data_IF_961299384636
#
_entry.id   IF_961299384636
#
_cell.length_a   1.000
_cell.length_b   1.000
_cell.length_c   1.000
_cell.angle_alpha   90.00
_cell.angle_beta   90.00
_cell.angle_gamma   90.00
#
_symmetry.space_group_name_H-M   'P 1'
#
loop_
_entity.id
_entity.type
_entity.pdbx_description
1 polymer ?
#
# COMPACT_ATOMS: atom_id res chain seq x y z
N UNK A 1 -8.65 13.31 -4.08
CA UNK A 1 -8.25 12.42 -4.72
C UNK A 1 -8.51 11.07 -4.86
N UNK A 2 -8.89 10.78 -6.54
CA UNK A 2 -9.06 9.17 -6.35
C UNK A 2 -7.58 8.17 -6.85
N UNK A 3 -7.34 7.58 -6.83
CA UNK A 3 -6.24 6.82 -7.29
C UNK A 3 -6.85 4.78 -7.35
N UNK A 4 -6.43 4.54 -8.38
CA UNK A 4 -6.87 3.44 -8.75
C UNK A 4 -6.08 2.86 -9.58
N UNK A 5 -6.39 1.68 -9.83
CA UNK A 5 -5.27 0.79 -10.82
C UNK A 5 -5.79 -0.82 -10.76
N UNK A 6 -4.62 -1.23 -11.31
CA UNK A 6 -5.39 -2.84 -11.40
C UNK A 6 -3.54 -3.52 -12.20
N UNK A 7 -3.13 -4.61 -11.22
CA UNK A 7 -1.57 -5.08 -11.49
C UNK A 7 -2.12 -6.40 -11.40
N UNK A 8 -1.34 -7.55 -12.01
CA UNK A 8 -1.39 -8.79 -12.61
C UNK A 8 -0.25 -9.83 -11.79
N UNK A 9 -0.37 -10.52 -10.94
CA UNK A 9 0.81 -11.40 -10.24
C UNK A 9 0.35 -12.72 -10.31
N UNK A 10 1.84 -12.78 -10.54
CA UNK A 10 2.24 -14.53 -11.12
C UNK A 10 2.39 -15.62 -9.97
N UNK A 11 0.88 -15.46 -9.08
CA UNK A 11 1.14 -16.36 -8.08
C UNK A 11 -0.27 -16.63 -7.97
N UNK A 12 -0.78 -17.59 -7.14
CA UNK A 12 -2.39 -17.81 -6.23
C UNK A 12 -2.94 -16.80 -5.61
N UNK A 13 -4.37 -16.79 -5.36
CA UNK A 13 -4.55 -15.29 -5.14
C UNK A 13 -4.61 -15.76 -3.13
N UNK A 14 -4.60 -16.93 -2.61
CA UNK A 14 -4.25 -17.17 -1.12
C UNK A 14 -2.98 -17.02 -0.87
N UNK A 15 -1.94 -17.39 -1.73
CA UNK A 15 -0.19 -16.91 -1.20
C UNK A 15 -0.31 -14.92 -1.51
N UNK A 16 -0.52 -14.42 -2.10
CA UNK A 16 -0.76 -13.20 -2.40
C UNK A 16 -1.64 -12.90 -1.39
N UNK A 17 -2.85 -13.18 -0.92
CA UNK A 17 -3.32 -12.51 -0.07
C UNK A 17 -3.13 -12.04 1.30
N UNK A 18 -2.01 -13.50 1.57
CA UNK A 18 -1.13 -13.96 3.14
C UNK A 18 -0.20 -13.43 2.97
N UNK A 19 0.72 -12.60 2.01
CA UNK A 19 1.97 -12.05 1.73
C UNK A 19 1.03 -10.82 2.56
N UNK A 20 0.45 -10.12 1.92
CA UNK A 20 -0.50 -8.71 1.82
C UNK A 20 -0.92 -8.49 3.43
N UNK A 21 -1.21 -9.09 4.31
CA UNK A 21 -1.77 -9.44 5.13
C UNK A 21 -0.60 -9.68 7.01
N UNK A 22 0.01 -9.92 6.42
CA UNK A 22 1.33 -10.72 6.78
C UNK A 22 2.84 -9.43 7.57
N UNK A 23 2.51 -8.65 8.74
CA UNK A 23 3.76 -7.64 8.92
C UNK A 23 5.08 -8.04 9.32
N UNK A 24 5.47 -8.74 9.06
CA UNK A 24 6.78 -9.35 8.21
C UNK A 24 6.91 -9.12 7.27
N UNK A 25 6.18 -9.46 6.21
CA UNK A 25 6.40 -9.35 4.63
C UNK A 25 5.99 -7.78 4.46
N UNK A 26 5.02 -7.38 5.26
CA UNK A 26 4.45 -5.86 4.80
C UNK A 26 6.10 -5.06 5.13
N UNK A 27 6.97 -5.29 6.11
CA UNK A 27 7.55 -4.56 6.92
C UNK A 27 8.93 -4.72 5.60
N UNK A 28 9.24 -5.55 4.96
CA UNK A 28 10.00 -5.73 3.85
C UNK A 28 9.82 -5.23 2.15
N UNK A 29 8.54 -5.25 1.82
CA UNK A 29 7.70 -4.51 0.89
C UNK A 29 7.26 -3.82 0.45
N UNK A 30 6.43 -2.92 1.81
CA UNK A 30 6.39 -1.64 1.50
C UNK A 30 7.56 -0.79 0.93
N UNK A 31 7.63 0.24 0.07
CA UNK A 31 8.38 0.58 -0.44
C UNK A 31 8.93 1.94 0.50
N UNK A 32 10.13 1.97 0.76
CA UNK A 32 10.54 3.14 1.85
C UNK A 32 10.27 2.39 3.43
N UNK A 33 10.04 1.00 3.99
CA UNK A 33 9.66 1.05 4.75
C UNK A 33 10.50 0.82 5.84
N UNK A 34 10.81 1.65 7.06
CA UNK A 34 11.71 1.66 7.88
C UNK A 34 11.63 1.09 9.29
N UNK A 35 10.06 0.46 8.86
CA UNK A 35 9.86 0.10 10.64
C UNK A 35 8.35 -0.15 10.51
N UNK A 36 7.95 -1.84 10.96
CA UNK A 36 6.66 -1.44 10.97
C UNK A 36 6.29 -2.16 12.16
N UNK A 37 5.12 -2.22 13.21
CA UNK A 37 4.84 -2.48 14.56
C UNK A 37 3.22 -2.67 14.65
N UNK A 38 3.35 -3.98 15.04
CA UNK A 38 2.10 -3.79 15.03
C UNK A 38 1.16 -3.62 16.53
N UNK A 39 0.60 -2.75 16.34
CA UNK A 39 -0.47 -2.14 17.29
C UNK A 39 -1.06 -2.86 18.31
N UNK A 40 -2.32 -3.32 17.37
CA UNK A 40 -3.22 -4.12 17.98
C UNK A 40 -3.76 -5.25 16.87
N UNK A 41 -5.50 -5.32 16.32
CA UNK A 41 -5.61 -6.15 15.68
C UNK A 41 -5.46 -5.72 14.74
N UNK A 42 -4.86 -6.38 13.16
CA UNK A 42 -5.11 -5.56 12.21
C UNK A 42 -4.91 -4.00 11.89
N UNK A 43 -3.85 -3.92 12.88
CA UNK A 43 -3.42 -2.07 13.16
C UNK A 43 -1.92 -2.27 13.07
N UNK A 44 -1.50 -1.68 12.58
CA UNK A 44 0.37 -1.12 12.32
C UNK A 44 0.41 0.29 12.48
N UNK A 45 1.76 0.42 13.13
CA UNK A 45 2.22 1.76 13.22
C UNK A 45 3.51 1.68 11.93
N UNK A 46 3.86 2.86 11.35
CA UNK A 46 4.56 2.63 10.14
C UNK A 46 5.44 3.65 9.92
N UNK A 47 6.73 3.57 9.88
CA UNK A 47 7.64 4.84 9.60
C UNK A 47 7.99 4.36 7.73
N UNK A 48 7.74 5.29 7.19
CA UNK A 48 8.31 5.27 5.55
C UNK A 48 9.08 6.43 5.61
N UNK A 49 9.99 6.24 4.27
CA UNK A 49 10.63 7.56 3.99
C UNK A 49 9.62 7.52 2.26
N UNK A 50 9.55 8.32 2.06
CA UNK A 50 8.59 8.21 0.87
C UNK A 50 8.79 9.96 0.21
N UNK A 51 8.59 10.39 -1.37
CA UNK A 51 8.54 11.56 -2.07
C UNK A 51 7.76 11.98 -3.25
N UNK A 52 7.84 13.04 -3.71
CA UNK A 52 7.04 13.13 -5.31
C UNK A 52 7.87 14.32 -5.49
N UNK A 53 8.96 14.14 -6.27
CA UNK A 53 9.82 14.96 -7.12
C UNK A 53 11.26 14.89 -5.92
N UNK A 54 11.02 16.20 -5.49
CA UNK A 54 12.15 16.78 -4.65
C UNK A 54 11.43 16.85 -3.30
N UNK A 55 10.45 16.75 -3.18
CA UNK A 55 9.97 16.67 -1.81
C UNK A 55 9.84 15.71 -1.53
N UNK A 56 10.57 15.25 -0.36
CA UNK A 56 10.59 13.79 0.60
C UNK A 56 11.54 14.06 1.58
N UNK A 57 10.50 12.74 2.78
CA UNK A 57 11.49 12.85 3.29
C UNK A 57 10.44 11.43 4.38
N UNK A 58 10.70 11.51 5.85
CA UNK A 58 10.12 10.54 6.80
C UNK A 58 8.64 11.15 7.16
N UNK A 59 8.00 9.80 6.60
CA UNK A 59 6.26 9.58 7.12
C UNK A 59 6.18 8.80 8.37
N UNK A 60 5.58 9.20 9.29
CA UNK A 60 5.25 8.47 10.60
C UNK A 60 3.50 8.22 10.39
N UNK A 61 2.92 7.41 10.53
CA UNK A 61 1.52 6.64 10.67
C UNK A 61 1.48 5.03 11.14
N UNK A 62 -0.03 5.44 10.71
CA UNK A 62 -1.45 4.43 11.11
C UNK A 62 -1.79 3.55 9.86
N UNK A 63 -1.97 1.95 10.02
CA UNK A 63 -2.33 1.31 8.91
C UNK A 63 -3.33 0.64 9.54
N UNK A 64 -4.62 0.47 9.35
CA UNK A 64 -5.28 -0.90 9.42
C UNK A 64 -5.94 -0.88 8.58
N UNK A 65 -6.31 -2.65 8.89
CA UNK A 65 -6.90 -3.62 7.67
C UNK A 65 -8.30 -3.54 7.88
N UNK A 66 -9.08 -3.77 7.40
CA UNK A 66 -11.05 -3.74 7.71
C UNK A 66 -11.79 -4.76 6.59
N UNK A 67 -12.75 -5.36 6.53
CA UNK A 67 -13.67 -5.69 6.05
C UNK A 67 -12.64 -6.76 5.50
N UNK A 68 -11.82 -8.10 5.65
CA UNK A 68 -11.02 -8.89 5.42
C UNK A 68 -12.03 -10.33 5.47
N UNK A 69 -11.78 -10.04 3.67
CA UNK A 69 -12.71 -11.53 3.42
C UNK A 69 -11.29 -11.99 2.37
N UNK A 70 -10.83 -13.16 3.08
CA UNK A 70 -9.50 -14.03 2.61
C UNK A 70 -10.16 -14.72 1.58
N UNK A 71 -9.79 -15.27 0.76
CA UNK A 71 -8.55 -14.42 0.34
C UNK A 71 -9.08 -13.08 -1.29
N UNK A 72 -10.09 -12.76 -1.01
CA UNK A 72 -10.78 -11.96 -2.11
C UNK A 72 -10.55 -10.63 -1.64
N UNK A 73 -10.82 -10.05 -0.31
CA UNK A 73 -10.65 -8.53 -0.71
C UNK A 73 -10.38 -8.01 0.78
N UNK A 74 -10.15 -7.02 1.38
CA UNK A 74 -9.99 -6.07 2.42
C UNK A 74 -10.03 -4.75 2.35
N UNK A 75 -10.33 -3.96 3.07
CA UNK A 75 -10.37 -2.56 3.27
C UNK A 75 -8.48 -2.26 3.63
N UNK A 76 -8.30 -1.05 3.34
CA UNK A 76 -6.76 -0.27 3.98
C UNK A 76 -7.01 1.05 4.64
N UNK A 77 -7.05 1.59 5.37
CA UNK A 77 -7.17 2.75 6.16
C UNK A 77 -5.68 3.04 6.95
N UNK A 78 -5.19 4.40 5.99
CA UNK A 78 -4.15 5.13 6.12
C UNK A 78 -4.18 6.38 7.12
N UNK A 79 -3.35 6.30 7.78
CA UNK A 79 -2.84 8.18 8.14
C UNK A 79 -0.81 8.12 8.39
N UNK A 80 -0.79 9.42 7.59
CA UNK A 80 0.70 9.49 7.65
C UNK A 80 0.64 11.06 7.74
N UNK A 81 1.83 11.44 8.80
CA UNK A 81 2.35 13.33 8.86
C UNK A 81 4.20 12.75 8.83
N UNK A 82 4.24 14.03 8.30
CA UNK A 82 5.99 14.04 8.69
C UNK A 82 5.94 15.68 8.00
N UNK A 83 7.58 16.23 8.04
CA UNK A 83 8.13 16.81 7.48
C UNK A 83 7.57 17.56 6.19
N UNK A 84 7.69 16.52 5.09
CA UNK A 84 6.70 16.61 4.00
C UNK A 84 5.14 17.22 4.06
N UNK A 85 4.33 17.00 4.76
CA UNK A 85 3.47 16.99 4.90
C UNK A 85 2.51 16.12 5.87
N UNK A 86 1.05 15.97 5.30
CA UNK A 86 0.28 14.16 5.84
C UNK A 86 -0.34 14.06 4.25
N UNK A 87 -0.79 12.64 4.80
CA UNK A 87 -1.49 12.14 4.26
C UNK A 87 -2.70 11.06 4.87
N UNK A 88 -3.87 11.13 4.40
CA UNK A 88 -5.11 10.18 4.73
C UNK A 88 -5.97 9.61 4.10
N UNK A 89 -6.03 8.79 3.90
CA UNK A 89 -6.94 7.95 2.78
C UNK A 89 -7.83 6.45 3.16
N UNK A 90 -8.41 6.05 2.22
CA UNK A 90 -8.69 4.71 2.82
C UNK A 90 -9.02 3.75 1.05
N UNK A 91 -8.98 2.90 1.17
CA UNK A 91 -8.97 1.92 -0.58
C UNK A 91 -9.57 0.58 -0.39
N UNK A 92 -9.92 -0.09 -1.10
CA UNK A 92 -9.87 -1.05 -1.60
C UNK A 92 -9.31 -1.88 -2.20
N UNK A 93 -9.35 -3.16 -1.69
CA UNK A 93 -8.62 -4.12 -2.52
C UNK A 93 -8.79 -5.74 -3.04
N UNK A 94 -9.29 -5.81 -4.16
CA UNK A 94 -9.66 -7.19 -4.48
C UNK A 94 -8.88 -8.16 -5.60
N UNK A 95 -9.14 -9.59 -5.05
CA UNK A 95 -8.00 -10.01 -5.85
C UNK A 95 -9.41 -11.18 -6.13
N UNK A 96 -8.85 -11.26 -7.56
CA UNK A 96 -9.51 -12.57 -8.56
C UNK A 96 -8.21 -13.23 -9.19
N UNK A 97 -8.50 -14.21 -9.01
CA UNK A 97 -7.48 -15.73 -9.51
C UNK A 97 -8.57 -16.00 -11.03
N UNK A 98 -7.40 -16.15 -12.24
CA UNK A 98 -7.39 -16.82 -13.20
C UNK A 98 -6.46 -17.67 -13.70
N UNK A 99 -6.19 -19.28 -13.59
CA UNK A 99 -5.33 -19.69 -14.66
C UNK A 99 -4.19 -19.79 -14.00
N UNK A 100 -3.86 -19.50 -11.99
CA UNK A 100 -2.93 -19.76 -11.25
C UNK A 100 -2.27 -18.60 -11.09
N UNK A 101 -2.87 -17.40 -11.75
CA UNK A 101 -2.46 -15.86 -11.58
C UNK A 101 -3.37 -15.18 -10.80
N UNK A 102 -3.26 -13.88 -10.21
CA UNK A 102 -3.78 -13.03 -9.39
C UNK A 102 -3.83 -11.68 -10.02
N UNK A 103 -4.92 -11.49 -10.36
CA UNK A 103 -5.44 -9.69 -10.96
C UNK A 103 -5.74 -8.90 -9.74
N UNK A 104 -5.30 -7.94 -9.68
CA UNK A 104 -5.72 -6.68 -8.07
C UNK A 104 -5.76 -5.86 -8.73
N UNK A 105 -7.14 -5.23 -7.91
CA UNK A 105 -7.85 -4.15 -8.17
C UNK A 105 -7.65 -3.32 -7.33
N UNK A 106 -7.35 -1.84 -6.90
CA UNK A 106 -7.33 -1.21 -6.16
C UNK A 106 -7.85 0.17 -6.82
N UNK A 107 -8.82 0.46 -5.02
CA UNK A 107 -9.67 1.94 -5.60
C UNK A 107 -9.37 2.38 -4.26
N UNK A 108 -8.40 3.69 -4.63
CA UNK A 108 -8.58 4.48 -2.80
C UNK A 108 -8.75 5.86 -3.27
N UNK A 109 -9.36 6.72 -2.08
CA UNK A 109 -9.51 7.62 -1.78
C UNK A 109 -8.20 8.75 -0.98
N UNK A 110 -7.53 9.31 -1.39
CA UNK A 110 -6.33 10.29 -0.58
C UNK A 110 -6.42 11.73 -0.44
N UNK A 111 -6.29 11.94 0.81
CA UNK A 111 -6.11 13.79 0.89
C UNK A 111 -4.68 13.52 1.20
N UNK A 112 -4.11 14.83 0.59
CA UNK A 112 -2.18 14.95 0.98
C UNK A 112 -2.53 16.82 1.03
N UNK A 113 -2.07 16.73 2.30
CA UNK A 113 -1.72 18.30 2.32
C UNK A 113 0.02 18.63 2.80
N UNK A 114 -0.04 20.20 2.79
CA UNK A 114 1.33 20.58 3.36
C UNK A 114 1.93 21.03 2.30
N UNK A 115 3.61 20.74 2.30
CA UNK A 115 4.51 21.23 1.27
C UNK A 115 4.25 19.98 -0.09
N UNK A 116 4.24 18.69 0.53
CA UNK A 116 3.72 17.92 -0.43
C UNK A 116 2.73 17.85 -1.75
N UNK A 117 1.51 18.98 -0.88
CA UNK A 117 0.68 18.93 -1.81
C UNK A 117 0.71 19.68 -2.67
N UNK A 118 2.12 20.91 -2.90
CA UNK A 118 2.11 21.80 -3.66
C UNK A 118 2.78 21.06 -5.23
N UNK A 119 3.39 19.78 -5.38
CA UNK A 119 3.65 19.54 -6.40
C UNK A 119 2.51 19.07 -7.59
N UNK A 120 1.29 19.05 -6.77
CA UNK A 120 0.08 19.20 -7.81
C UNK A 120 -0.33 17.69 -7.67
N UNK A 121 -1.75 17.82 -7.97
CA UNK A 121 -2.77 16.03 -8.07
C UNK A 121 -1.71 15.13 -8.84
N UNK A 122 -1.37 15.60 -10.74
CA UNK A 122 -0.45 14.28 -11.29
C UNK A 122 0.28 13.88 -10.58
N UNK A 123 1.18 14.47 -10.46
CA UNK A 123 2.46 14.36 -9.65
C UNK A 123 2.40 13.03 -8.58
N UNK A 124 1.46 13.46 -7.47
CA UNK A 124 1.10 12.79 -6.24
C UNK A 124 0.27 11.58 -7.07
N UNK A 125 -0.55 11.44 -7.76
CA UNK A 125 -0.89 10.42 -8.30
C UNK A 125 -0.04 9.17 -9.02
N UNK A 126 0.94 9.90 -9.81
CA UNK A 126 2.10 9.26 -10.35
C UNK A 126 2.64 8.47 -9.39
N UNK A 127 3.02 9.21 -8.66
CA UNK A 127 4.45 8.39 -7.64
C UNK A 127 2.97 7.67 -6.49
N UNK A 128 1.79 7.62 -6.58
CA UNK A 128 1.39 6.70 -5.33
C UNK A 128 1.23 4.74 -6.46
N UNK A 129 0.94 5.39 -7.51
CA UNK A 129 0.74 4.51 -9.05
C UNK A 129 2.43 3.70 -8.87
N UNK A 130 3.05 4.32 -8.49
CA UNK A 130 4.89 3.81 -8.81
C UNK A 130 4.78 2.94 -7.90
N UNK A 131 4.48 3.48 -6.55
CA UNK A 131 4.78 3.30 -4.92
C UNK A 131 3.83 1.34 -5.28
N UNK A 132 2.29 1.79 -5.65
CA UNK A 132 1.66 0.37 -6.06
C UNK A 132 2.48 -0.90 -6.52
N UNK A 133 3.10 -0.35 -7.65
CA UNK A 133 3.33 -1.39 -8.81
C UNK A 133 4.95 -1.60 -7.84
N UNK A 134 5.63 -1.31 -7.30
CA UNK A 134 6.95 -1.57 -6.54
C UNK A 134 6.18 -3.04 -5.54
N UNK A 135 4.96 -2.66 -4.35
CA UNK A 135 4.68 -2.96 -3.79
C UNK A 135 4.57 -4.55 -4.30
N UNK A 136 3.68 -4.07 -5.04
CA UNK A 136 2.65 -5.72 -5.74
C UNK A 136 3.75 -6.49 -6.28
N UNK A 137 5.16 -6.01 -7.08
CA UNK A 137 6.33 -6.64 -7.59
C UNK A 137 6.71 -7.38 -6.58
N UNK A 138 7.10 -6.56 -5.31
CA UNK A 138 7.47 -7.02 -3.98
C UNK A 138 6.56 -8.30 -3.45
N UNK A 139 5.24 -8.04 -3.48
CA UNK A 139 4.75 -8.88 -2.87
C UNK A 139 4.48 -10.05 -3.71
N UNK A 140 4.67 -9.97 -5.25
CA UNK A 140 4.68 -11.31 -6.17
C UNK A 140 6.13 -12.18 -6.10
N UNK A 141 6.61 -11.88 -5.48
CA UNK A 141 8.37 -12.62 -5.01
C UNK A 141 8.05 -13.16 -4.02
N UNK A 142 7.56 -12.72 -2.88
CA UNK A 142 7.11 -13.12 -1.82
C UNK A 142 6.32 -14.35 -1.83
N UNK A 143 5.33 -14.02 -2.77
CA UNK A 143 4.03 -15.18 -2.91
C UNK A 143 4.64 -16.28 -3.89
N UNK A 144 5.80 -16.45 -4.40
CA UNK A 144 6.28 -17.29 -5.32
C UNK A 144 7.17 -18.20 -4.61
N UNK A 145 7.79 -17.54 -3.51
CA UNK A 145 8.39 -18.32 -2.66
C UNK A 145 8.25 -19.16 -1.43
N UNK A 146 6.76 -18.91 -1.31
CA UNK A 146 6.11 -20.04 -0.46
C UNK A 146 5.70 -21.31 -1.29
#
# INVERSE_FOLDING_TARGET
MKIEGMHELKAPRSAAYSAMIDPAVLARTIPGCEKLEQTGDNTYAVSLRAGVGSIKGLFTGNVRLEEMRAPEHYRIIVDGKGQPGFLKGSGTIDLVERDGMTEIKYLGDVQVGGTIAGVGQRMIEGAAKALASQFFNAIASEARSE
#
